data_IF_696369088249
#
_entry.id   IF_696369088249
#
_cell.length_a   1.000
_cell.length_b   1.000
_cell.length_c   1.000
_cell.angle_alpha   90.00
_cell.angle_beta   90.00
_cell.angle_gamma   90.00
#
_symmetry.space_group_name_H-M   'P 1'
#
loop_
_entity.id
_entity.type
_entity.pdbx_description
1 polymer ?
#
# COMPACT_ATOMS: atom_id res chain seq x y z
N UNK A 1 -5.42 2.60 -10.63
CA UNK A 1 -4.92 1.78 -8.89
C UNK A 1 -3.19 2.14 -9.59
N UNK A 2 -2.60 2.52 -9.08
CA UNK A 2 -1.14 3.00 -9.18
C UNK A 2 -0.70 2.03 -8.01
N UNK A 3 0.74 2.15 -8.36
CA UNK A 3 2.17 1.37 -7.68
C UNK A 3 2.03 2.30 -6.56
N UNK A 4 2.00 3.72 -6.04
CA UNK A 4 2.28 4.61 -5.57
C UNK A 4 1.12 4.27 -4.42
N UNK A 5 -0.21 4.23 -4.83
CA UNK A 5 -1.05 3.60 -3.91
C UNK A 5 -1.05 2.51 -2.97
N UNK A 6 -0.58 1.53 -4.11
CA UNK A 6 -0.51 0.17 -3.54
C UNK A 6 0.50 0.41 -1.87
N UNK A 7 2.03 1.15 -2.10
CA UNK A 7 2.67 1.76 -1.24
C UNK A 7 1.82 1.56 -0.12
N UNK A 8 1.57 3.12 -0.34
CA UNK A 8 0.78 4.09 0.62
C UNK A 8 0.30 3.26 1.70
N UNK A 9 -0.48 2.54 0.87
CA UNK A 9 -1.62 1.51 1.34
C UNK A 9 -1.42 0.08 2.32
N UNK A 10 -0.05 -0.11 2.11
CA UNK A 10 0.76 -1.64 2.44
C UNK A 10 1.51 -0.69 3.41
N UNK A 11 1.74 0.43 3.28
CA UNK A 11 2.57 1.41 4.71
C UNK A 11 1.45 1.49 6.15
N UNK A 12 1.01 2.40 5.65
CA UNK A 12 -0.19 2.62 6.14
C UNK A 12 -1.35 1.70 6.88
N UNK A 13 -0.79 0.19 6.49
CA UNK A 13 -1.63 -0.71 7.06
C UNK A 13 -0.71 -0.99 8.59
N UNK A 14 0.55 -1.19 8.10
CA UNK A 14 1.81 -1.21 9.05
C UNK A 14 1.92 -0.57 10.49
N UNK A 15 1.77 1.41 9.80
CA UNK A 15 1.55 2.02 10.96
C UNK A 15 0.55 1.81 11.54
N UNK A 16 -1.04 1.92 10.62
CA UNK A 16 -1.63 2.90 11.35
C UNK A 16 -1.80 4.03 11.92
N UNK A 17 -1.33 4.58 11.52
CA UNK A 17 -1.08 6.28 12.02
C UNK A 17 -0.34 7.08 10.63
N UNK A 18 -1.01 8.37 10.70
CA UNK A 18 -1.31 8.87 8.76
C UNK A 18 0.36 9.30 9.15
N UNK A 19 0.56 10.30 10.08
CA UNK A 19 1.85 10.92 10.29
C UNK A 19 2.92 10.36 10.22
N UNK A 20 2.96 9.08 10.50
CA UNK A 20 4.28 8.08 10.67
C UNK A 20 4.43 7.67 8.89
N UNK A 21 3.21 7.08 8.42
CA UNK A 21 3.12 6.33 7.04
C UNK A 21 3.40 7.65 6.28
N UNK A 22 3.25 8.59 6.53
CA UNK A 22 3.51 10.31 5.27
C UNK A 22 5.35 10.13 5.68
N UNK A 23 5.86 10.12 6.77
CA UNK A 23 6.91 10.03 6.90
C UNK A 23 7.75 8.86 5.80
N UNK A 24 7.26 7.56 6.39
CA UNK A 24 7.88 7.01 5.71
C UNK A 24 8.24 6.46 4.47
N UNK A 25 6.85 7.32 3.48
CA UNK A 25 7.02 7.20 2.09
C UNK A 25 7.44 8.81 1.98
N UNK A 26 7.88 9.29 2.31
CA UNK A 26 8.74 10.49 2.28
C UNK A 26 7.97 11.86 1.86
N UNK A 27 6.58 12.31 2.23
CA UNK A 27 5.78 13.04 1.74
C UNK A 27 5.09 13.50 2.76
N UNK A 28 3.57 14.28 2.85
CA UNK A 28 2.70 14.76 4.10
C UNK A 28 1.33 14.20 4.16
N UNK A 29 1.25 14.43 5.44
CA UNK A 29 -0.27 13.58 5.73
C UNK A 29 -1.01 13.38 4.65
N UNK A 30 -1.09 15.09 4.17
CA UNK A 30 -2.58 15.22 3.74
C UNK A 30 -2.57 14.35 1.75
N UNK A 31 -1.44 14.51 1.53
CA UNK A 31 -1.24 13.66 -0.03
C UNK A 31 -1.66 11.96 0.49
N UNK A 32 -1.18 11.24 1.74
CA UNK A 32 -1.56 10.10 2.27
C UNK A 32 -2.72 9.90 2.16
N UNK A 33 -3.28 10.83 2.79
CA UNK A 33 -4.97 10.60 3.25
C UNK A 33 -5.33 10.91 1.35
N UNK A 34 -4.93 11.50 0.70
CA UNK A 34 -5.73 11.87 -0.68
C UNK A 34 -5.44 10.19 -1.42
N UNK A 35 -4.00 9.73 -1.48
CA UNK A 35 -4.18 8.46 -1.96
C UNK A 35 -4.67 7.53 -1.72
N UNK A 36 -4.92 7.39 -0.27
CA UNK A 36 -6.02 6.27 0.35
C UNK A 36 -7.46 6.33 -0.60
N UNK A 37 -7.53 7.61 -0.43
CA UNK A 37 -8.73 8.11 -0.43
C UNK A 37 -9.53 7.69 -1.82
N UNK A 38 -8.30 8.11 -2.81
CA UNK A 38 -8.76 7.67 -4.31
C UNK A 38 -8.50 5.80 -4.19
N UNK A 39 -7.76 5.37 -3.54
CA UNK A 39 -7.75 4.23 -3.82
C UNK A 39 -9.13 3.43 -3.51
N UNK A 40 -9.47 4.04 -2.41
CA UNK A 40 -11.05 3.73 -1.70
C UNK A 40 -12.04 3.68 -2.68
N UNK A 41 -12.05 4.61 -3.17
CA UNK A 41 -13.18 5.78 -4.29
C UNK A 41 -13.08 4.56 -5.46
N UNK A 42 -12.30 3.99 -5.88
CA UNK A 42 -11.87 3.35 -7.01
C UNK A 42 -12.06 1.66 -6.87
N UNK A 43 -12.17 1.48 -5.73
CA UNK A 43 -12.47 -0.33 -5.08
C UNK A 43 -14.02 -0.06 -4.79
N UNK A 44 -14.24 0.97 -4.61
CA UNK A 44 -15.81 1.37 -3.68
C UNK A 44 -15.80 0.84 -2.54
N UNK A 45 -14.76 0.94 -1.42
CA UNK A 45 -15.09 0.40 -0.37
C UNK A 45 -14.26 1.32 0.46
N UNK A 46 -14.32 1.39 1.58
CA UNK A 46 -13.08 1.92 2.81
C UNK A 46 -12.28 0.69 2.88
N UNK A 47 -10.99 1.23 3.07
CA UNK A 47 -9.86 -0.13 3.39
C UNK A 47 -9.35 0.26 4.86
N UNK A 48 -9.76 1.69 5.43
CA UNK A 48 -9.55 1.73 6.76
C UNK A 48 -10.51 2.65 7.32
N UNK A 49 -10.92 2.37 9.12
CA UNK A 49 -11.85 3.09 9.62
C UNK A 49 -11.19 3.76 10.76
N UNK A 50 -11.41 5.36 10.52
CA UNK A 50 -11.18 5.97 11.61
C UNK A 50 -12.08 5.89 12.74
N UNK A 51 -11.92 5.34 13.99
CA UNK A 51 -12.83 5.16 14.56
C UNK A 51 -12.24 6.14 16.16
N UNK A 52 -12.52 7.29 16.57
CA UNK A 52 -12.26 7.92 17.70
C UNK A 52 -10.92 8.90 16.94
N UNK A 53 -9.99 8.32 18.02
CA UNK A 53 -8.19 8.85 17.32
C UNK A 53 -7.71 7.72 17.03
N UNK A 54 -8.02 6.73 16.25
CA UNK A 54 -7.39 5.15 15.84
C UNK A 54 -7.86 5.02 14.06
N UNK A 55 -6.65 4.72 13.84
CA UNK A 55 -6.88 4.03 12.44
C UNK A 55 -6.87 2.31 12.46
N UNK A 56 -7.88 2.09 11.78
CA UNK A 56 -7.83 0.47 12.06
C UNK A 56 -7.91 -0.15 10.96
N UNK A 57 -7.80 -1.29 10.17
CA UNK A 57 -8.14 -1.60 8.41
C UNK A 57 -9.13 -2.17 8.75
N UNK A 58 -10.21 -1.97 8.13
CA UNK A 58 -11.36 -2.72 7.75
C UNK A 58 -11.12 -4.16 7.15
N UNK A 59 -12.37 -4.79 7.26
CA UNK A 59 -12.92 -6.18 7.00
C UNK A 59 -11.67 -6.14 5.38
N UNK A 60 -12.65 -5.09 4.27
CA UNK A 60 -12.12 -4.92 3.14
C UNK A 60 -10.46 -4.69 2.93
N UNK A 61 -9.96 -3.73 3.82
CA UNK A 61 -8.49 -3.53 4.20
C UNK A 61 -8.09 -4.89 3.98
N UNK A 62 -8.15 -5.59 5.29
CA UNK A 62 -7.34 -7.07 5.41
C UNK A 62 -7.54 -8.28 4.27
N UNK A 63 -8.58 -8.58 3.40
CA UNK A 63 -8.75 -9.00 2.41
C UNK A 63 -7.80 -8.12 1.23
N UNK A 64 -7.71 -6.79 1.10
CA UNK A 64 -6.93 -6.21 -0.23
C UNK A 64 -5.50 -6.43 -0.04
N UNK A 65 -4.80 -6.48 1.29
CA UNK A 65 -3.75 -6.45 2.07
C UNK A 65 -2.82 -7.07 1.44
N UNK A 66 -3.20 -8.31 1.03
CA UNK A 66 -1.96 -9.64 0.78
C UNK A 66 -2.05 -9.56 -0.67
N UNK A 67 -2.87 -8.97 -1.12
CA UNK A 67 -2.83 -9.22 -3.11
C UNK A 67 -1.80 -7.18 -3.27
N UNK A 68 -2.13 -6.54 -2.51
CA UNK A 68 -1.48 -5.32 -2.66
C UNK A 68 0.23 -5.62 -2.28
N UNK A 69 0.63 -6.44 -0.89
CA UNK A 69 1.78 -7.06 -0.74
C UNK A 69 2.47 -7.73 -2.13
N UNK A 70 1.16 -8.79 -2.59
CA UNK A 70 2.10 -9.34 -3.76
C UNK A 70 2.30 -8.66 -4.98
N UNK A 71 1.27 -7.82 -4.93
CA UNK A 71 1.64 -6.85 -6.53
C UNK A 71 3.08 -6.09 -6.51
N UNK A 72 3.77 -5.44 -5.31
CA UNK A 72 4.91 -4.95 -5.21
C UNK A 72 5.99 -5.81 -4.97
N UNK A 73 5.59 -7.12 -4.17
CA UNK A 73 6.39 -8.44 -4.51
C UNK A 73 7.11 -8.22 -5.84
N UNK A 74 5.65 -8.79 -6.38
CA UNK A 74 6.14 -9.54 -8.29
C UNK A 74 6.74 -8.42 -8.65
N UNK A 75 6.64 -6.98 -8.76
CA UNK A 75 7.18 -5.68 -9.64
C UNK A 75 8.90 -5.75 -8.86
N UNK A 76 8.93 -5.66 -7.77
CA UNK A 76 10.18 -5.54 -6.77
C UNK A 76 11.12 -7.07 -7.89
N UNK A 77 10.57 -8.15 -7.92
CA UNK A 77 11.29 -9.14 -8.56
C UNK A 77 11.49 -8.94 -9.92
N UNK A 78 10.57 -8.36 -10.79
CA UNK A 78 10.95 -7.97 -12.21
C UNK A 78 11.54 -7.15 -11.97
N UNK A 79 12.06 -6.25 -11.58
CA UNK A 79 13.07 -5.02 -11.40
C UNK A 79 14.44 -5.83 -11.27
N UNK A 80 14.23 -6.65 -10.14
CA UNK A 80 16.04 -7.36 -10.24
C UNK A 80 15.85 -8.21 -11.13
N UNK A 81 14.98 -8.83 -11.54
CA UNK A 81 15.10 -9.96 -12.59
C UNK A 81 15.74 -9.19 -14.19
N UNK A 82 15.27 -7.85 -14.55
CA UNK A 82 16.14 -7.68 -15.56
C UNK A 82 17.47 -6.89 -15.47
N UNK A 83 17.47 -6.19 -14.70
CA UNK A 83 18.74 -5.55 -14.03
C UNK A 83 19.76 -6.80 -13.83
N UNK A 84 19.65 -7.72 -12.70
CA UNK A 84 20.53 -8.68 -12.33
C UNK A 84 20.73 -9.94 -14.06
N UNK A 85 19.47 -10.25 -14.48
CA UNK A 85 19.81 -11.11 -16.03
C UNK A 85 20.05 -11.80 -15.59
N UNK A 86 20.50 -13.15 -14.66
CA UNK A 86 20.85 -14.08 -14.83
C UNK A 86 20.18 -14.61 -13.53
N UNK A 87 19.11 -14.27 -13.03
CA UNK A 87 18.13 -14.50 -11.90
C UNK A 87 17.39 -15.49 -12.56
N UNK A 88 17.83 -16.90 -11.50
CA UNK A 88 17.11 -17.72 -12.29
C UNK A 88 15.74 -18.21 -12.00
N UNK A 89 14.69 -17.60 -12.94
CA UNK A 89 13.91 -17.46 -12.86
C UNK A 89 13.15 -18.40 -12.17
N UNK A 90 12.88 -18.96 -11.33
CA UNK A 90 12.28 -19.50 -10.59
C UNK A 90 12.81 -20.64 -10.72
N UNK A 91 12.24 -21.61 -10.79
CA UNK A 91 12.00 -22.75 -10.80
C UNK A 91 11.23 -22.91 -11.98
#
# INVERSE_FOLDING_TARGET
MEVRQLHTFCVLAEELNFTRAAERVHTVQSNVTSQIKSLEAELGTQLFDRLAKRVLLTEAGHRFLPYAEKALTAMEQGHRAVKFGSEPAGP
#
